data_IF_091493668657
#
_entry.id   IF_091493668657
#
_cell.length_a   1.000
_cell.length_b   1.000
_cell.length_c   1.000
_cell.angle_alpha   90.00
_cell.angle_beta   90.00
_cell.angle_gamma   90.00
#
_symmetry.space_group_name_H-M   'P 1'
#
loop_
_entity.id
_entity.type
_entity.pdbx_description
1 polymer ?
#
# COMPACT_ATOMS: atom_id res chain seq x y z
N UNK A 1 -14.94 3.81 -10.24
CA UNK A 1 -14.01 2.74 -10.80
C UNK A 1 -13.42 2.07 -9.58
N UNK A 2 -13.15 0.83 -9.64
CA UNK A 2 -12.60 0.20 -8.80
C UNK A 2 -11.09 -0.79 -9.57
N UNK A 3 -10.45 -0.77 -9.03
CA UNK A 3 -9.22 -1.63 -9.34
C UNK A 3 -7.97 -1.65 -8.43
N UNK A 4 -6.98 -2.43 -8.54
CA UNK A 4 -5.80 -2.86 -7.77
C UNK A 4 -4.84 -1.19 -7.74
N UNK A 5 -4.76 -0.80 -6.42
CA UNK A 5 -3.63 0.61 -6.12
C UNK A 5 -3.30 0.79 -4.95
N UNK A 6 -1.85 0.56 -4.81
CA UNK A 6 -1.56 0.54 -3.81
C UNK A 6 0.24 1.21 -3.83
N UNK A 7 1.33 0.89 -3.45
CA UNK A 7 2.86 1.42 -3.22
C UNK A 7 3.42 0.59 -4.18
N UNK A 8 2.65 -0.80 -4.52
CA UNK A 8 3.52 -1.54 -5.07
C UNK A 8 2.73 -2.13 -6.72
N UNK A 9 1.36 -1.71 -6.58
CA UNK A 9 0.70 -1.58 -7.93
C UNK A 9 0.31 0.20 -8.32
N UNK A 10 0.76 0.42 -9.86
CA UNK A 10 0.71 1.84 -9.87
C UNK A 10 0.14 1.93 -11.30
N UNK A 11 -0.27 1.03 -12.13
CA UNK A 11 -0.42 0.75 -13.42
C UNK A 11 -1.79 1.79 -13.99
N UNK A 12 -2.36 1.78 -12.55
CA UNK A 12 -3.35 2.74 -13.08
C UNK A 12 -3.21 4.09 -13.17
N UNK A 13 -1.92 4.61 -13.01
CA UNK A 13 -1.70 6.44 -12.84
C UNK A 13 -1.38 7.12 -14.35
N UNK A 14 -1.19 5.62 -15.06
CA UNK A 14 -0.68 6.18 -16.50
C UNK A 14 -2.15 6.38 -18.12
N UNK A 15 -3.18 6.07 -17.44
CA UNK A 15 -4.72 6.04 -17.43
C UNK A 15 -6.23 5.32 -16.81
N UNK A 16 -6.01 5.45 -15.66
CA UNK A 16 -7.50 4.78 -15.06
C UNK A 16 -7.65 6.18 -14.17
N UNK A 17 -6.14 5.95 -13.30
CA UNK A 17 -6.81 7.16 -12.44
C UNK A 17 -6.73 8.89 -12.68
N UNK A 18 -6.28 10.00 -13.90
CA UNK A 18 -5.84 10.64 -13.93
C UNK A 18 -7.78 11.16 -15.12
N UNK A 19 -8.01 10.09 -15.87
CA UNK A 19 -9.17 10.13 -16.91
C UNK A 19 -10.61 9.59 -15.53
N UNK A 20 -10.48 8.80 -14.46
CA UNK A 20 -11.34 8.98 -13.51
C UNK A 20 -11.42 10.21 -12.79
N UNK A 21 -10.26 10.87 -12.87
CA UNK A 21 -10.41 12.56 -12.28
C UNK A 21 -10.96 13.39 -13.11
N UNK A 22 -10.79 13.19 -14.17
CA UNK A 22 -11.04 14.21 -15.53
C UNK A 22 -12.75 14.23 -15.72
N UNK A 23 -13.56 13.17 -15.89
CA UNK A 23 -14.85 12.83 -15.80
C UNK A 23 -15.75 13.04 -14.41
N UNK A 24 -14.77 12.80 -13.43
CA UNK A 24 -15.58 13.03 -11.70
C UNK A 24 -16.06 11.91 -11.62
N UNK A 25 -15.03 10.94 -11.78
CA UNK A 25 -15.49 9.64 -11.03
C UNK A 25 -14.71 9.38 -9.84
N UNK A 26 -15.14 9.01 -8.39
CA UNK A 26 -14.46 8.57 -7.89
C UNK A 26 -13.56 7.42 -8.09
N UNK A 27 -12.49 7.32 -7.93
CA UNK A 27 -11.37 5.95 -8.08
C UNK A 27 -11.24 5.13 -6.39
N UNK A 28 -11.45 4.02 -6.50
CA UNK A 28 -11.60 3.05 -5.44
C UNK A 28 -10.20 2.13 -5.24
N UNK A 29 -9.54 1.80 -4.70
CA UNK A 29 -8.10 1.14 -4.62
C UNK A 29 -8.77 0.00 -3.90
N UNK A 30 -8.73 -0.91 -4.77
CA UNK A 30 -8.64 -2.16 -3.87
C UNK A 30 -7.30 -3.05 -3.42
N UNK A 31 -7.14 -3.83 -2.79
CA UNK A 31 -5.96 -4.49 -2.41
C UNK A 31 -4.91 -3.54 -1.70
N UNK A 32 -5.48 -2.31 -0.87
CA UNK A 32 -4.95 -0.94 -0.38
C UNK A 32 -3.20 -1.60 0.19
N UNK A 33 -2.94 -2.20 0.94
CA UNK A 33 -1.80 -2.78 1.58
C UNK A 33 -1.28 -3.97 1.00
N UNK A 34 -1.00 -3.97 -0.08
CA UNK A 34 -0.17 -4.90 -1.01
C UNK A 34 -0.99 -6.61 -0.86
N UNK A 35 -1.65 -6.71 -0.62
CA UNK A 35 -2.42 -8.01 0.67
C UNK A 35 -1.56 -8.60 2.15
N UNK A 36 -1.77 -7.84 2.90
CA UNK A 36 -1.19 -7.36 3.83
C UNK A 36 0.19 -7.34 4.25
N UNK A 37 1.11 -7.24 2.83
CA UNK A 37 2.66 -6.66 3.15
C UNK A 37 2.97 -5.47 3.15
N UNK A 38 2.08 -4.85 3.11
CA UNK A 38 2.38 -3.42 3.64
C UNK A 38 1.92 -3.18 5.31
N UNK A 39 1.60 -3.85 5.90
CA UNK A 39 1.21 -4.24 7.54
C UNK A 39 2.73 -4.40 8.29
N UNK A 40 3.97 -4.77 7.54
CA UNK A 40 5.07 -5.00 8.37
C UNK A 40 5.00 -6.94 8.78
N UNK A 41 4.24 -7.16 8.69
CA UNK A 41 3.67 -8.57 9.41
C UNK A 41 4.27 -9.21 8.63
N UNK A 42 4.48 -9.68 7.64
CA UNK A 42 5.12 -10.41 6.61
C UNK A 42 6.61 -10.10 6.56
N UNK A 43 7.58 -10.78 7.17
CA UNK A 43 8.93 -10.56 6.89
C UNK A 43 9.70 -12.03 6.68
N UNK A 44 8.80 -13.41 6.89
CA UNK A 44 9.07 -14.33 6.26
C UNK A 44 8.66 -14.96 5.29
N UNK A 45 8.70 -16.02 4.77
CA UNK A 45 8.00 -16.00 3.89
C UNK A 45 6.58 -17.11 4.90
N UNK A 46 7.15 -17.96 5.23
CA UNK A 46 6.58 -18.90 6.14
C UNK A 46 5.63 -18.03 6.97
N UNK A 47 5.35 -16.44 7.64
CA UNK A 47 4.43 -16.14 7.92
C UNK A 47 3.16 -16.04 7.24
N UNK A 48 2.90 -16.58 6.06
CA UNK A 48 1.82 -16.68 5.07
C UNK A 48 1.32 -18.49 5.48
N UNK A 49 0.46 -18.22 6.14
CA UNK A 49 -0.57 -19.52 6.33
C UNK A 49 -0.09 -20.78 5.04
N UNK A 50 0.12 -21.91 5.62
CA UNK A 50 -0.26 -22.67 4.18
C UNK A 50 -1.30 -23.08 3.23
N UNK A 51 -2.17 -22.81 3.51
CA UNK A 51 -3.35 -22.37 2.43
C UNK A 51 -3.84 -20.93 2.04
N UNK A 52 -2.65 -19.86 2.16
CA UNK A 52 -2.85 -18.95 1.41
C UNK A 52 -2.36 -18.46 -0.13
N UNK A 53 -3.42 -17.73 -0.71
CA UNK A 53 -3.08 -18.00 -1.81
C UNK A 53 -1.84 -16.88 -2.47
N UNK A 54 -1.27 -15.67 -1.65
CA UNK A 54 -0.25 -15.17 -1.63
C UNK A 54 0.88 -15.82 -1.98
N UNK A 55 1.02 -17.49 -1.42
CA UNK A 55 2.18 -18.10 -1.77
C UNK A 55 2.29 -18.87 -3.29
N UNK A 56 1.15 -18.63 -3.89
CA UNK A 56 1.20 -18.74 -5.57
C UNK A 56 1.73 -17.47 -6.09
N UNK A 57 1.52 -16.64 -5.35
CA UNK A 57 1.96 -15.17 -6.41
C UNK A 57 3.35 -15.01 -6.33
N UNK A 58 3.69 -14.69 -7.67
CA UNK A 58 5.28 -14.50 -7.70
C UNK A 58 6.18 -13.04 -7.06
N UNK A 59 5.14 -12.56 -7.25
CA UNK A 59 5.48 -10.85 -5.96
C UNK A 59 5.67 -11.40 -4.24
N UNK A 60 5.14 -12.72 -4.09
CA UNK A 60 5.99 -13.27 -2.71
C UNK A 60 6.52 -14.62 -2.56
N UNK A 61 7.54 -14.82 -3.95
CA UNK A 61 8.04 -15.97 -4.14
C UNK A 61 9.91 -16.11 -4.72
N UNK A 62 10.63 -16.58 -4.08
CA UNK A 62 12.00 -16.62 -4.09
C UNK A 62 12.41 -15.00 -3.91
N UNK A 63 13.73 -14.89 -5.06
CA UNK A 63 14.38 -13.54 -4.89
C UNK A 63 13.01 -11.74 -4.62
N UNK A 64 11.96 -12.42 -5.21
CA UNK A 64 10.96 -11.10 -5.53
C UNK A 64 10.66 -11.09 -3.88
N UNK A 65 10.11 -11.93 -2.73
CA UNK A 65 9.84 -11.82 -2.01
C UNK A 65 10.57 -11.00 -1.22
N UNK A 66 11.99 -10.90 -0.84
CA UNK A 66 12.71 -10.22 -0.74
C UNK A 66 13.28 -8.69 -1.02
N UNK A 67 13.40 -8.97 -2.32
CA UNK A 67 13.47 -7.80 -3.54
C UNK A 67 11.95 -6.63 -2.89
N UNK A 68 10.85 -6.90 -2.50
CA UNK A 68 10.01 -6.26 -2.38
C UNK A 68 10.03 -5.86 -0.85
N UNK A 69 10.23 -7.53 0.21
CA UNK A 69 10.54 -6.95 1.28
C UNK A 69 11.36 -5.42 1.59
N UNK A 70 12.23 -5.25 0.76
CA UNK A 70 13.15 -3.60 1.04
C UNK A 70 12.24 -2.43 0.73
N UNK A 71 10.99 -2.83 -0.01
CA UNK A 71 9.85 -1.91 -0.12
C UNK A 71 9.65 -1.10 0.85
N UNK A 72 8.49 -2.87 1.80
CA UNK A 72 8.17 -2.40 2.91
C UNK A 72 9.15 -1.68 4.14
N UNK A 73 10.35 -2.12 4.33
CA UNK A 73 11.56 -1.72 5.07
C UNK A 73 11.93 -0.21 4.82
N UNK A 74 11.31 0.47 3.42
CA UNK A 74 11.87 1.68 3.41
C UNK A 74 10.05 2.50 3.89
N UNK A 75 8.92 1.65 3.77
CA UNK A 75 7.85 2.38 4.03
C UNK A 75 7.71 2.71 5.66
N UNK A 76 8.31 1.39 6.32
CA UNK A 76 8.28 1.26 7.62
C UNK A 76 9.59 2.55 8.05
N UNK A 77 10.41 2.94 7.63
CA UNK A 77 10.96 4.17 7.99
C UNK A 77 10.68 5.82 7.77
N UNK A 78 9.79 5.73 6.61
CA UNK A 78 8.88 6.61 6.39
C UNK A 78 8.08 7.06 7.72
N UNK A 79 7.15 5.53 8.24
CA UNK A 79 6.33 5.61 8.98
C UNK A 79 6.81 5.80 10.16
N UNK A 80 7.88 5.33 10.91
CA UNK A 80 8.66 5.54 12.09
C UNK A 80 9.35 6.64 12.08
N UNK A 81 9.64 7.12 10.78
CA UNK A 81 10.00 8.71 11.18
C UNK A 81 8.99 9.48 11.82
N UNK A 82 7.49 9.76 11.06
CA UNK A 82 6.33 10.00 11.00
C UNK A 82 5.79 10.09 12.59
N UNK A 83 5.86 8.22 13.44
CA UNK A 83 5.70 8.09 14.20
C UNK A 83 4.08 7.26 14.23
N UNK A 84 3.84 7.34 12.74
CA UNK A 84 2.53 6.37 12.21
C UNK A 84 3.43 5.29 11.81
N UNK A 85 1.94 4.01 11.60
CA UNK A 85 2.41 2.47 11.34
C UNK A 85 2.53 3.00 9.52
N UNK A 86 3.00 1.87 9.02
CA UNK A 86 3.45 1.45 7.57
C UNK A 86 1.91 1.18 7.04
N UNK A 87 1.35 0.44 7.74
CA UNK A 87 -0.33 0.68 6.72
C UNK A 87 -1.19 1.44 6.84
N UNK A 88 -1.19 2.60 8.26
CA UNK A 88 -1.16 4.13 7.97
C UNK A 88 -0.92 4.70 7.19
N UNK A 89 0.59 4.40 6.68
CA UNK A 89 1.30 5.59 6.20
C UNK A 89 0.88 4.98 4.71
N UNK A 90 0.97 3.98 4.29
CA UNK A 90 0.57 3.07 2.89
C UNK A 90 -1.28 3.67 2.48
N UNK A 91 -2.31 4.27 3.14
CA UNK A 91 -3.73 4.30 3.72
C UNK A 91 -2.93 5.74 2.87
N UNK A 92 -2.56 6.27 3.66
CA UNK A 92 -2.46 8.03 3.30
C UNK A 92 -2.16 8.49 2.40
N UNK A 93 -1.16 7.63 1.84
CA UNK A 93 -0.95 7.59 0.36
C UNK A 93 -1.42 7.23 -0.48
N UNK A 94 -2.30 6.35 -0.13
CA UNK A 94 -3.42 6.58 -1.45
C UNK A 94 -4.67 7.70 -1.29
N UNK A 95 -5.06 7.87 -0.20
CA UNK A 95 -5.54 8.97 -0.42
C UNK A 95 -5.53 10.52 -0.64
N UNK A 96 -3.53 10.61 -0.75
CA UNK A 96 -3.16 11.74 -1.73
C UNK A 96 -3.36 11.48 -2.98
N UNK A 97 -3.28 10.04 -3.48
CA UNK A 97 -3.23 10.31 -4.91
C UNK A 97 -4.87 10.45 -5.41
N UNK A 98 -6.07 11.26 -4.73
CA UNK A 98 -7.22 11.19 -4.62
C UNK A 98 -7.88 9.73 -4.88
N UNK A 99 -7.22 8.80 -4.31
CA UNK A 99 -7.78 7.16 -4.40
C UNK A 99 -8.43 6.84 -2.58
N UNK A 100 -9.61 6.42 -2.91
CA UNK A 100 -10.20 6.35 -1.93
C UNK A 100 -9.69 4.27 -1.43
N UNK A 101 -8.90 4.15 -0.23
CA UNK A 101 -8.74 3.00 -0.41
C UNK A 101 -9.99 2.00 0.66
N UNK A 102 -9.88 1.11 -0.02
CA UNK A 102 -10.78 -0.30 1.44
C UNK A 102 -10.24 -1.23 1.48
N UNK A 103 -9.52 -1.03 3.41
CA UNK A 103 -9.05 -1.87 3.66
C UNK A 103 -9.30 -2.41 4.32
N UNK A 104 -9.92 -3.64 3.98
CA UNK A 104 -10.55 -4.88 4.64
C UNK A 104 -9.96 -5.36 5.95
N UNK A 105 -10.70 -5.69 6.87
CA UNK A 105 -10.36 -6.06 8.08
C UNK A 105 -11.48 -7.20 9.05
N UNK A 106 -11.26 -8.09 9.47
CA UNK A 106 -12.13 -8.82 10.56
C UNK A 106 -12.04 -8.30 11.99
N UNK A 107 -11.51 -7.35 12.69
CA UNK A 107 -10.58 -6.95 13.73
C UNK A 107 -11.17 -5.24 14.11
N UNK A 108 -11.84 -5.24 14.95
CA UNK A 108 -12.09 -3.47 15.41
C UNK A 108 -10.80 -2.65 15.70
N UNK A 109 -10.17 -2.90 16.35
CA UNK A 109 -8.63 -2.56 16.64
C UNK A 109 -8.34 -2.00 15.32
N UNK A 110 -8.06 -2.82 14.56
CA UNK A 110 -7.35 -2.70 12.74
C UNK A 110 -8.38 -1.72 11.71
N UNK A 111 -9.66 -1.75 12.15
CA UNK A 111 -10.45 -0.35 11.61
C UNK A 111 -10.42 0.87 12.18
N UNK A 112 -10.48 0.75 13.72
CA UNK A 112 -9.70 1.81 14.06
C UNK A 112 -8.45 2.37 13.38
N UNK A 113 -7.13 1.63 13.40
CA UNK A 113 -6.11 2.18 12.94
C UNK A 113 -6.16 2.60 11.63
N UNK A 114 -7.02 1.89 10.88
CA UNK A 114 -7.07 2.68 9.20
C UNK A 114 -7.71 3.57 9.11
N UNK A 115 -8.72 3.86 9.78
CA UNK A 115 -9.47 5.29 10.14
C UNK A 115 -8.46 6.15 10.39
N UNK A 116 -7.68 6.10 11.21
CA UNK A 116 -6.37 7.32 11.64
C UNK A 116 -5.45 7.44 10.64
N UNK A 117 -5.58 6.98 9.80
CA UNK A 117 -4.83 7.15 8.08
C UNK A 117 -5.17 8.65 7.76
N UNK A 118 -6.87 8.51 7.66
CA UNK A 118 -7.16 9.64 6.63
C UNK A 118 -6.96 10.88 7.70
N UNK A 119 -6.15 10.93 8.91
CA UNK A 119 -5.82 12.17 9.14
C UNK A 119 -4.56 12.11 9.21
N UNK A 120 -3.40 11.54 8.39
CA UNK A 120 -2.16 11.37 8.23
C UNK A 120 -1.65 12.56 6.67
N UNK A 121 -1.38 13.63 6.82
CA UNK A 121 -0.78 14.42 5.98
C UNK A 121 0.72 14.15 5.51
N UNK A 122 0.24 13.44 4.13
CA UNK A 122 2.35 13.83 3.59
C UNK A 122 2.72 14.38 3.21
N UNK A 123 4.03 14.76 3.71
CA UNK A 123 4.60 16.11 2.90
C UNK A 123 4.91 15.79 1.63
N UNK A 124 5.55 16.65 0.77
CA UNK A 124 6.08 16.61 -0.64
C UNK A 124 7.49 15.52 -0.51
N UNK A 125 8.12 15.71 0.48
CA UNK A 125 9.68 14.57 0.57
C UNK A 125 9.14 13.35 0.65
N UNK A 126 7.88 13.15 1.88
CA UNK A 126 7.21 11.99 2.03
C UNK A 126 7.16 11.42 1.06
N UNK A 127 6.25 11.77 -0.16
CA UNK A 127 5.58 10.96 -1.31
C UNK A 127 6.90 10.90 -2.34
N UNK A 128 7.63 12.27 -2.43
CA UNK A 128 9.29 11.96 -3.32
C UNK A 128 9.56 10.74 -2.94
N UNK A 129 9.86 10.33 -1.54
CA UNK A 129 10.99 8.97 -1.61
C UNK A 129 10.05 7.75 -1.74
N UNK A 130 8.36 8.22 -1.91
CA UNK A 130 7.94 6.71 -2.67
C UNK A 130 8.09 6.66 -3.92
N UNK A 131 8.08 8.00 -4.89
CA UNK A 131 8.47 7.92 -6.13
C UNK A 131 9.42 7.32 -6.58
N UNK A 132 11.01 7.67 -5.73
CA UNK A 132 12.07 7.41 -6.09
C UNK A 132 12.19 5.94 -6.05
N UNK A 133 11.49 5.15 -5.55
CA UNK A 133 11.63 3.29 -5.30
C UNK A 133 10.95 3.28 -6.17
N UNK A 134 9.71 3.38 -6.76
CA UNK A 134 8.93 2.90 -7.65
C UNK A 134 9.59 2.81 -9.21
N UNK A 135 10.26 4.13 -9.32
CA UNK A 135 10.93 4.15 -10.50
C UNK A 135 12.37 3.20 -10.82
N UNK A 136 12.34 2.50 -9.73
CA UNK A 136 13.88 1.75 -9.53
C UNK A 136 13.55 -0.37 -9.75
N UNK A 137 12.35 -0.60 -9.69
CA UNK A 137 11.98 -1.51 -9.63
C UNK A 137 11.84 -2.40 -11.38
#
# INVERSE_FOLDING_TARGET
MQTEYSLWSRDVEDGILPECKEIGIDFVAYSPLGKDFFTGQIQHFDNLAEDDYCRCSLRFQGENFYKNLDLVKRIEEIANQKGVKSSQLALAWLLAQDAVPIAGTKRVNYLEENIEAADIELTKEELAQTELWHLRQ
#
